data_IF_608103294590
#
_entry.id   IF_608103294590
#
_cell.length_a   1.000
_cell.length_b   1.000
_cell.length_c   1.000
_cell.angle_alpha   90.00
_cell.angle_beta   90.00
_cell.angle_gamma   90.00
#
_symmetry.space_group_name_H-M   'P 1'
#
loop_
_entity.id
_entity.type
_entity.pdbx_description
1 polymer ?
2 non-polymer ?
3 water ?
#
# COMPACT_ATOMS: atom_id res chain seq x y z
N UNK A 1 -2.40 20.44 -2.68
CA UNK A 1 -3.55 19.63 -3.06
C UNK A 1 -4.35 19.20 -1.84
N UNK A 2 -5.65 19.24 -2.16
CA UNK A 2 -6.70 18.90 -1.18
C UNK A 2 -7.26 17.50 -1.39
N UNK A 3 -7.80 17.31 -0.18
CA UNK A 3 -8.37 15.97 -0.21
C UNK A 3 -9.45 15.80 -1.28
N UNK A 4 -10.32 16.80 -1.40
CA UNK A 4 -11.43 16.75 -2.36
C UNK A 4 -11.03 16.39 -3.79
N UNK A 5 -9.81 16.76 -4.18
CA UNK A 5 -9.34 16.49 -5.53
C UNK A 5 -8.87 15.06 -5.76
N UNK A 6 -8.35 14.44 -4.71
CA UNK A 6 -7.80 13.09 -4.83
C UNK A 6 -8.71 11.97 -4.35
N UNK A 7 -9.67 12.30 -3.47
CA UNK A 7 -10.57 11.27 -2.95
C UNK A 7 -11.54 10.73 -3.98
N UNK A 8 -12.14 9.59 -3.67
CA UNK A 8 -13.16 8.98 -4.53
C UNK A 8 -14.46 9.42 -3.84
N UNK A 9 -15.32 10.12 -4.57
CA UNK A 9 -16.55 10.59 -3.95
C UNK A 9 -17.68 9.56 -3.86
N UNK A 10 -18.62 9.84 -2.96
CA UNK A 10 -19.79 9.01 -2.74
C UNK A 10 -19.52 7.52 -2.58
N UNK A 11 -18.78 7.15 -1.54
CA UNK A 11 -18.47 5.74 -1.30
C UNK A 11 -19.70 4.97 -0.88
N UNK A 12 -19.77 3.70 -1.28
CA UNK A 12 -20.88 2.86 -0.88
C UNK A 12 -20.63 2.55 0.59
N UNK A 13 -21.66 2.71 1.40
CA UNK A 13 -21.53 2.47 2.83
C UNK A 13 -22.48 1.37 3.29
N UNK A 14 -22.34 0.97 4.55
CA UNK A 14 -23.19 -0.05 5.11
C UNK A 14 -23.79 0.46 6.41
N UNK A 15 -25.11 0.41 6.51
CA UNK A 15 -25.80 0.88 7.69
C UNK A 15 -26.08 -0.27 8.64
N UNK A 16 -25.74 -0.08 9.91
CA UNK A 16 -25.97 -1.08 10.94
C UNK A 16 -27.38 -0.89 11.47
N UNK A 17 -28.03 -1.98 11.93
CA UNK A 17 -27.51 -3.35 11.99
C UNK A 17 -27.37 -4.00 10.62
N UNK A 18 -26.44 -4.92 10.50
CA UNK A 18 -26.20 -5.63 9.25
C UNK A 18 -25.68 -7.04 9.53
N UNK A 19 -25.82 -7.93 8.55
CA UNK A 19 -25.37 -9.30 8.69
C UNK A 19 -23.85 -9.40 8.82
N UNK A 32 -15.80 -3.87 -2.59
CA UNK A 32 -14.45 -3.30 -2.74
C UNK A 32 -13.51 -3.83 -1.66
N UNK A 33 -12.59 -2.96 -1.23
CA UNK A 33 -11.62 -3.33 -0.20
C UNK A 33 -12.26 -3.25 1.18
N UNK A 34 -13.00 -2.17 1.42
CA UNK A 34 -13.68 -1.96 2.70
C UNK A 34 -14.80 -0.94 2.51
N UNK A 35 -15.77 -0.95 3.41
CA UNK A 35 -16.89 -0.03 3.34
C UNK A 35 -17.02 0.82 4.59
N UNK A 36 -17.32 2.12 4.43
CA UNK A 36 -17.45 2.95 5.63
C UNK A 36 -18.75 2.49 6.31
N UNK A 37 -18.78 2.51 7.64
CA UNK A 37 -19.97 2.08 8.37
C UNK A 37 -20.65 3.28 9.02
N UNK A 38 -21.96 3.38 8.82
CA UNK A 38 -22.74 4.49 9.37
C UNK A 38 -23.96 4.02 10.17
N UNK A 39 -24.51 4.92 10.97
CA UNK A 39 -25.69 4.59 11.75
C UNK A 39 -26.92 5.05 10.97
N UNK A 40 -28.09 4.94 11.59
CA UNK A 40 -29.33 5.32 10.92
C UNK A 40 -29.29 6.76 10.39
N UNK A 41 -28.76 7.67 11.21
CA UNK A 41 -28.65 9.08 10.81
C UNK A 41 -27.68 9.25 9.65
N UNK A 42 -26.83 8.24 9.43
CA UNK A 42 -25.88 8.33 8.33
C UNK A 42 -24.51 8.83 8.75
N UNK A 43 -24.30 8.98 10.04
CA UNK A 43 -23.00 9.45 10.55
C UNK A 43 -22.00 8.30 10.58
N UNK A 44 -20.74 8.61 10.31
CA UNK A 44 -19.69 7.60 10.31
C UNK A 44 -19.46 7.04 11.71
N UNK A 45 -19.42 5.71 11.81
CA UNK A 45 -19.18 5.06 13.09
C UNK A 45 -18.02 4.07 12.99
N UNK A 46 -17.45 3.94 11.79
CA UNK A 46 -16.32 3.04 11.60
C UNK A 46 -16.17 2.54 10.19
N UNK A 47 -15.32 1.54 10.00
CA UNK A 47 -15.09 0.95 8.68
C UNK A 47 -14.95 -0.56 8.80
N UNK A 48 -15.41 -1.28 7.79
CA UNK A 48 -15.32 -2.73 7.78
C UNK A 48 -14.58 -3.21 6.53
N UNK A 49 -13.59 -4.07 6.73
CA UNK A 49 -12.81 -4.60 5.63
C UNK A 49 -13.24 -6.01 5.26
N UNK A 50 -13.14 -6.35 3.98
CA UNK A 50 -13.52 -7.68 3.51
C UNK A 50 -12.59 -8.75 4.09
N UNK A 51 -11.32 -8.42 4.24
CA UNK A 51 -10.35 -9.36 4.79
C UNK A 51 -10.71 -9.76 6.21
N UNK A 52 -11.24 -8.83 6.98
CA UNK A 52 -11.64 -9.11 8.35
C UNK A 52 -12.96 -9.88 8.38
N UNK A 53 -12.97 -11.04 7.75
CA UNK A 53 -14.16 -11.88 7.69
C UNK A 53 -14.59 -12.28 9.10
N UNK A 64 -18.15 -7.05 17.61
CA UNK A 64 -18.31 -6.32 16.37
C UNK A 64 -17.02 -6.36 15.57
N UNK A 65 -17.13 -6.58 14.27
CA UNK A 65 -15.96 -6.66 13.40
C UNK A 65 -15.56 -5.30 12.82
N UNK A 66 -16.34 -4.27 13.13
CA UNK A 66 -16.05 -2.93 12.64
C UNK A 66 -15.08 -2.18 13.56
N UNK A 67 -14.08 -1.54 12.95
CA UNK A 67 -13.11 -0.77 13.74
C UNK A 67 -13.59 0.68 13.83
N UNK A 68 -13.69 1.18 15.05
CA UNK A 68 -14.18 2.53 15.30
C UNK A 68 -13.13 3.63 15.14
N UNK A 69 -11.91 3.35 15.59
CA UNK A 69 -10.83 4.34 15.51
C UNK A 69 -10.22 4.43 14.12
N UNK A 70 -10.94 5.06 13.20
CA UNK A 70 -10.47 5.22 11.83
C UNK A 70 -10.17 6.69 11.54
N UNK A 71 -9.09 6.98 10.79
CA UNK A 71 -8.74 8.36 10.47
C UNK A 71 -9.78 9.04 9.60
N UNK A 72 -10.13 10.27 9.94
CA UNK A 72 -11.13 11.03 9.19
C UNK A 72 -10.65 12.46 8.91
N UNK A 73 -11.07 13.00 7.78
CA UNK A 73 -10.72 14.35 7.38
C UNK A 73 -11.91 14.94 6.64
N UNK A 74 -11.82 16.23 6.33
CA UNK A 74 -12.87 16.91 5.58
C UNK A 74 -12.30 17.11 4.17
N UNK A 75 -13.16 17.24 3.17
CA UNK A 75 -12.69 17.38 1.80
C UNK A 75 -11.81 18.60 1.54
N UNK A 76 -11.94 19.64 2.34
CA UNK A 76 -11.13 20.83 2.12
C UNK A 76 -9.82 20.82 2.91
N UNK A 77 -9.54 19.71 3.58
CA UNK A 77 -8.29 19.59 4.30
C UNK A 77 -7.18 19.34 3.28
N UNK A 78 -5.94 19.59 3.68
CA UNK A 78 -4.82 19.38 2.78
C UNK A 78 -4.46 17.90 2.71
N UNK A 79 -3.78 17.50 1.65
CA UNK A 79 -3.37 16.10 1.52
C UNK A 79 -2.36 15.82 2.62
N UNK A 80 -1.65 16.86 3.02
CA UNK A 80 -0.65 16.72 4.08
C UNK A 80 -1.32 16.23 5.35
N UNK A 81 -2.47 16.80 5.69
CA UNK A 81 -3.19 16.39 6.89
C UNK A 81 -3.62 14.94 6.82
N UNK A 82 -4.12 14.51 5.67
CA UNK A 82 -4.57 13.14 5.49
C UNK A 82 -3.38 12.18 5.54
N UNK A 83 -2.26 12.60 4.96
CA UNK A 83 -1.06 11.76 4.96
C UNK A 83 -0.57 11.56 6.39
N UNK A 84 -0.58 12.63 7.18
CA UNK A 84 -0.14 12.56 8.57
C UNK A 84 -0.97 11.58 9.37
N UNK A 85 -2.28 11.56 9.13
CA UNK A 85 -3.16 10.65 9.83
C UNK A 85 -2.89 9.21 9.42
N UNK A 86 -2.66 8.99 8.13
CA UNK A 86 -2.38 7.64 7.64
C UNK A 86 -1.12 7.10 8.31
N UNK A 87 -0.11 7.96 8.42
CA UNK A 87 1.16 7.56 9.02
C UNK A 87 1.01 7.36 10.53
N UNK A 88 0.14 8.16 11.16
CA UNK A 88 -0.09 8.06 12.59
C UNK A 88 -0.79 6.77 13.01
N UNK A 89 -1.78 6.35 12.23
CA UNK A 89 -2.52 5.14 12.55
C UNK A 89 -2.04 3.94 11.74
N UNK A 90 -1.01 4.14 10.92
CA UNK A 90 -0.48 3.08 10.08
C UNK A 90 -1.65 2.42 9.38
N UNK A 91 -2.53 3.24 8.83
CA UNK A 91 -3.72 2.76 8.12
C UNK A 91 -3.66 3.32 6.70
N UNK A 92 -4.08 2.52 5.73
CA UNK A 92 -4.00 2.90 4.32
C UNK A 92 -5.13 3.73 3.73
N UNK A 93 -6.03 4.24 4.56
CA UNK A 93 -7.10 5.05 4.03
C UNK A 93 -7.71 5.95 5.08
N UNK A 94 -8.39 6.98 4.61
CA UNK A 94 -9.06 7.93 5.49
C UNK A 94 -10.46 8.14 4.93
N UNK A 95 -11.42 8.28 5.81
CA UNK A 95 -12.79 8.53 5.38
C UNK A 95 -12.95 10.04 5.40
N UNK A 96 -13.56 10.59 4.35
CA UNK A 96 -13.79 12.02 4.25
C UNK A 96 -15.24 12.27 4.65
N UNK A 97 -15.44 13.13 5.63
CA UNK A 97 -16.80 13.42 6.09
C UNK A 97 -17.15 14.88 5.93
N UNK A 98 -18.44 15.18 5.97
CA UNK A 98 -18.89 16.56 5.87
C UNK A 98 -19.13 17.11 7.27
N UNK A 99 -19.77 18.27 7.35
CA UNK A 99 -20.05 18.90 8.64
C UNK A 99 -20.88 17.99 9.55
N UNK A 100 -21.80 17.24 8.95
CA UNK A 100 -22.67 16.34 9.71
C UNK A 100 -21.96 15.06 10.13
N UNK A 101 -20.67 14.96 9.80
CA UNK A 101 -19.90 13.77 10.15
C UNK A 101 -20.29 12.58 9.30
N UNK A 102 -20.92 12.86 8.16
CA UNK A 102 -21.36 11.82 7.23
C UNK A 102 -20.32 11.64 6.13
N UNK A 103 -20.05 10.38 5.74
CA UNK A 103 -19.06 10.07 4.69
C UNK A 103 -19.43 10.61 3.32
N UNK A 104 -18.52 11.40 2.74
CA UNK A 104 -18.74 11.95 1.41
C UNK A 104 -17.64 11.51 0.45
N UNK A 105 -16.65 10.79 0.96
CA UNK A 105 -15.58 10.32 0.12
C UNK A 105 -14.64 9.40 0.88
N UNK A 106 -13.74 8.76 0.15
CA UNK A 106 -12.74 7.86 0.72
C UNK A 106 -11.44 8.17 0.01
N UNK A 107 -10.36 8.26 0.77
CA UNK A 107 -9.05 8.55 0.20
C UNK A 107 -8.07 7.47 0.64
N UNK A 108 -7.48 6.78 -0.33
CA UNK A 108 -6.53 5.72 -0.02
C UNK A 108 -5.11 6.10 -0.41
N UNK A 109 -4.16 5.31 0.05
CA UNK A 109 -2.76 5.54 -0.30
C UNK A 109 -2.66 5.38 -1.81
N UNK A 110 -3.38 4.40 -2.35
CA UNK A 110 -3.38 4.16 -3.78
C UNK A 110 -3.82 5.39 -4.55
N UNK A 111 -4.87 6.06 -4.06
CA UNK A 111 -5.37 7.25 -4.71
C UNK A 111 -4.31 8.33 -4.76
N UNK A 112 -3.58 8.50 -3.65
CA UNK A 112 -2.55 9.53 -3.59
C UNK A 112 -1.45 9.23 -4.60
N UNK A 113 -1.06 7.95 -4.70
CA UNK A 113 -0.01 7.57 -5.64
C UNK A 113 -0.43 7.77 -7.10
N UNK A 114 -1.57 7.18 -7.46
CA UNK A 114 -2.07 7.24 -8.82
C UNK A 114 -2.63 8.58 -9.33
N UNK A 115 -3.37 9.27 -8.47
CA UNK A 115 -3.99 10.54 -8.86
C UNK A 115 -3.18 11.78 -8.54
N UNK A 116 -2.23 11.66 -7.62
CA UNK A 116 -1.44 12.81 -7.23
C UNK A 116 0.05 12.73 -7.57
N UNK A 117 0.80 11.89 -6.85
CA UNK A 117 2.22 11.78 -7.12
C UNK A 117 2.56 11.45 -8.57
N UNK A 118 1.79 10.56 -9.18
CA UNK A 118 2.04 10.17 -10.57
C UNK A 118 1.59 11.18 -11.60
N UNK A 119 0.80 12.17 -11.19
CA UNK A 119 0.28 13.17 -12.12
C UNK A 119 0.77 14.61 -11.90
N UNK A 120 1.14 14.94 -10.68
CA UNK A 120 1.59 16.30 -10.38
C UNK A 120 2.99 16.56 -10.91
N UNK A 121 3.23 17.81 -11.31
CA UNK A 121 4.54 18.21 -11.82
C UNK A 121 5.50 18.50 -10.67
N UNK A 122 4.93 18.83 -9.51
CA UNK A 122 5.69 19.18 -8.32
C UNK A 122 6.67 18.12 -7.82
N UNK A 123 6.37 16.85 -8.03
CA UNK A 123 7.24 15.79 -7.55
C UNK A 123 8.25 15.23 -8.53
N UNK A 124 8.34 15.85 -9.70
CA UNK A 124 9.31 15.41 -10.69
C UNK A 124 10.67 15.86 -10.18
N UNK A 125 10.64 16.83 -9.27
CA UNK A 125 11.87 17.35 -8.70
C UNK A 125 12.08 17.00 -7.25
N UNK A 126 11.92 15.72 -6.91
CA UNK A 126 12.11 15.25 -5.54
C UNK A 126 12.59 13.80 -5.51
N UNK A 127 13.84 13.60 -5.15
CA UNK A 127 14.40 12.24 -5.08
C UNK A 127 13.86 11.55 -3.85
N UNK A 128 13.82 10.22 -3.89
CA UNK A 128 13.30 9.44 -2.77
C UNK A 128 14.34 9.12 -1.71
N UNK A 129 15.58 9.55 -1.92
CA UNK A 129 16.66 9.26 -0.98
C UNK A 129 16.31 9.42 0.50
N UNK A 130 15.66 10.53 0.89
CA UNK A 130 15.33 10.71 2.31
C UNK A 130 14.16 9.87 2.84
N UNK A 131 13.41 9.25 1.94
CA UNK A 131 12.21 8.53 2.33
C UNK A 131 12.14 7.01 2.27
N UNK A 132 12.99 6.37 1.49
CA UNK A 132 12.89 4.92 1.39
C UNK A 132 13.35 4.19 2.65
N UNK A 133 12.74 3.04 2.89
CA UNK A 133 13.07 2.23 4.05
C UNK A 133 14.42 1.55 3.88
N UNK A 134 15.26 1.68 4.91
CA UNK A 134 16.58 1.05 4.88
C UNK A 134 16.46 -0.36 5.44
N UNK A 135 15.33 -0.64 6.08
CA UNK A 135 15.09 -1.94 6.66
C UNK A 135 14.03 -2.65 5.82
N UNK A 136 14.38 -3.83 5.32
CA UNK A 136 13.47 -4.57 4.47
C UNK A 136 13.49 -6.07 4.73
N UNK A 137 12.30 -6.67 4.79
CA UNK A 137 12.16 -8.11 4.98
C UNK A 137 12.34 -8.76 3.62
N UNK A 138 13.21 -9.75 3.55
CA UNK A 138 13.46 -10.44 2.28
C UNK A 138 13.40 -11.94 2.49
N UNK A 139 13.49 -12.70 1.40
CA UNK A 139 13.45 -14.15 1.55
C UNK A 139 14.30 -14.80 0.48
N UNK A 140 15.03 -15.85 0.86
CA UNK A 140 15.85 -16.57 -0.09
C UNK A 140 14.93 -17.39 -1.00
N UNK A 141 15.24 -17.43 -2.29
CA UNK A 141 14.40 -18.14 -3.25
C UNK A 141 14.20 -19.62 -2.93
N UNK A 142 15.10 -20.20 -2.14
CA UNK A 142 14.97 -21.60 -1.79
C UNK A 142 14.09 -21.86 -0.58
N UNK A 143 13.54 -20.81 0.01
CA UNK A 143 12.71 -20.93 1.20
C UNK A 143 11.35 -21.56 0.94
N UNK A 144 10.98 -22.59 1.73
CA UNK A 144 9.68 -23.26 1.57
C UNK A 144 8.58 -22.21 1.72
N UNK A 145 7.53 -22.35 0.93
CA UNK A 145 6.43 -21.40 0.94
C UNK A 145 5.85 -21.00 2.30
N UNK A 146 5.64 -21.98 3.18
CA UNK A 146 5.09 -21.68 4.49
C UNK A 146 5.96 -20.72 5.29
N UNK A 147 7.27 -20.93 5.24
CA UNK A 147 8.18 -20.05 5.96
C UNK A 147 8.21 -18.68 5.31
N UNK A 148 8.08 -18.65 3.99
CA UNK A 148 8.08 -17.39 3.26
C UNK A 148 6.81 -16.61 3.61
N UNK A 149 5.71 -17.33 3.78
CA UNK A 149 4.45 -16.70 4.13
C UNK A 149 4.51 -16.13 5.54
N UNK A 150 5.20 -16.83 6.43
CA UNK A 150 5.34 -16.35 7.80
C UNK A 150 6.07 -15.02 7.75
N UNK A 151 7.09 -14.92 6.91
CA UNK A 151 7.87 -13.69 6.77
C UNK A 151 7.00 -12.58 6.19
N UNK A 152 6.18 -12.93 5.21
CA UNK A 152 5.30 -11.95 4.57
C UNK A 152 4.35 -11.38 5.61
N UNK A 153 3.83 -12.26 6.45
CA UNK A 153 2.90 -11.87 7.51
C UNK A 153 3.56 -10.89 8.49
N UNK A 154 4.87 -11.05 8.69
CA UNK A 154 5.62 -10.19 9.62
C UNK A 154 6.34 -9.04 8.93
N UNK A 155 5.99 -8.74 7.69
CA UNK A 155 6.62 -7.65 6.96
C UNK A 155 5.75 -6.41 6.93
N UNK A 156 6.36 -5.23 6.89
CA UNK A 156 5.57 -4.00 6.82
C UNK A 156 5.31 -3.66 5.36
N UNK A 157 5.68 -4.58 4.47
CA UNK A 157 5.45 -4.41 3.05
C UNK A 157 4.53 -5.50 2.52
N UNK A 158 3.85 -5.19 1.43
CA UNK A 158 2.95 -6.16 0.81
C UNK A 158 3.73 -7.22 0.04
N UNK A 159 5.02 -6.98 -0.16
CA UNK A 159 5.83 -7.93 -0.91
C UNK A 159 7.20 -8.19 -0.30
N UNK A 160 7.75 -9.35 -0.61
CA UNK A 160 9.07 -9.73 -0.14
C UNK A 160 10.05 -9.81 -1.31
N UNK A 161 11.10 -8.99 -1.30
CA UNK A 161 12.06 -9.08 -2.40
C UNK A 161 12.70 -10.47 -2.20
N UNK A 162 13.02 -11.16 -3.28
CA UNK A 162 13.62 -12.49 -3.17
C UNK A 162 15.09 -12.43 -3.61
N UNK A 163 15.95 -13.11 -2.86
CA UNK A 163 17.38 -13.10 -3.19
C UNK A 163 17.93 -14.50 -3.40
N UNK A 164 19.07 -14.59 -4.07
CA UNK A 164 19.69 -15.88 -4.28
C UNK A 164 20.55 -16.22 -3.06
N UNK A 165 21.28 -17.33 -3.14
CA UNK A 165 22.09 -17.78 -2.02
C UNK A 165 23.20 -16.80 -1.62
N UNK A 166 23.51 -15.86 -2.50
CA UNK A 166 24.55 -14.88 -2.22
C UNK A 166 24.02 -13.50 -1.85
N UNK A 167 22.70 -13.38 -1.76
CA UNK A 167 22.09 -12.11 -1.39
C UNK A 167 21.71 -11.19 -2.53
N UNK A 168 21.93 -11.64 -3.77
CA UNK A 168 21.58 -10.84 -4.94
C UNK A 168 20.07 -10.87 -5.18
N UNK A 169 19.51 -9.75 -5.62
CA UNK A 169 18.08 -9.66 -5.90
C UNK A 169 17.74 -10.46 -7.15
N UNK A 170 16.83 -11.43 -7.05
CA UNK A 170 16.45 -12.23 -8.20
C UNK A 170 14.94 -12.31 -8.46
N UNK A 171 14.15 -11.77 -7.53
CA UNK A 171 12.72 -11.81 -7.72
C UNK A 171 11.97 -11.07 -6.64
N UNK A 172 10.65 -11.22 -6.63
CA UNK A 172 9.83 -10.57 -5.63
C UNK A 172 8.53 -11.37 -5.57
N UNK A 173 7.89 -11.39 -4.40
CA UNK A 173 6.67 -12.17 -4.26
C UNK A 173 5.68 -11.54 -3.29
N UNK A 174 4.38 -11.66 -3.60
CA UNK A 174 3.35 -11.13 -2.72
C UNK A 174 2.19 -12.13 -2.62
N UNK A 175 1.18 -11.77 -1.84
CA UNK A 175 0.03 -12.65 -1.61
C UNK A 175 -0.64 -13.15 -2.89
N UNK A 176 -0.79 -12.28 -3.87
CA UNK A 176 -1.45 -12.67 -5.12
C UNK A 176 -0.70 -13.75 -5.88
N UNK A 177 0.61 -13.88 -5.64
CA UNK A 177 1.39 -14.88 -6.34
C UNK A 177 1.07 -16.31 -5.89
N UNK A 178 0.40 -16.44 -4.75
CA UNK A 178 0.02 -17.74 -4.26
C UNK A 178 -0.92 -18.42 -5.25
N UNK A 179 -1.68 -17.63 -6.00
CA UNK A 179 -2.61 -18.17 -6.97
C UNK A 179 -1.90 -18.77 -8.19
N UNK A 180 -0.58 -18.66 -8.22
CA UNK A 180 0.19 -19.23 -9.33
C UNK A 180 0.47 -20.69 -9.06
N UNK A 181 0.13 -21.14 -7.85
CA UNK A 181 0.36 -22.53 -7.48
C UNK A 181 -0.83 -23.38 -7.94
N UNK A 182 -0.59 -24.21 -8.95
CA UNK A 182 -1.61 -25.08 -9.50
C UNK A 182 -2.32 -25.94 -8.45
N UNK A 183 -1.63 -26.21 -7.34
CA UNK A 183 -2.21 -27.04 -6.28
C UNK A 183 -3.34 -26.37 -5.53
N UNK A 184 -3.80 -25.22 -5.99
CA UNK A 184 -4.90 -24.53 -5.32
C UNK A 184 -6.22 -25.01 -5.94
N UNK A 185 -6.11 -25.76 -7.03
CA UNK A 185 -7.29 -26.29 -7.72
C UNK A 185 -7.87 -27.39 -6.86
N UNK A 186 -8.64 -27.00 -5.84
CA UNK A 186 -9.27 -27.95 -4.92
C UNK A 186 -9.98 -27.13 -3.84
N UNK A 219 3.01 -29.83 -0.80
CA UNK A 219 2.59 -28.43 -0.68
C UNK A 219 3.51 -27.63 0.24
N UNK A 220 4.83 -27.90 0.28
CA UNK A 220 5.43 -26.68 0.77
C UNK A 220 6.73 -26.45 -0.02
N UNK A 221 6.57 -26.19 -1.31
CA UNK A 221 7.71 -25.97 -2.21
C UNK A 221 8.37 -24.61 -2.07
N UNK A 222 9.57 -24.45 -2.68
CA UNK A 222 10.33 -23.20 -2.64
C UNK A 222 9.56 -22.03 -3.25
N UNK A 223 9.69 -20.86 -2.63
CA UNK A 223 9.00 -19.67 -3.10
C UNK A 223 9.43 -19.30 -4.52
N UNK A 224 10.58 -19.81 -4.94
CA UNK A 224 11.08 -19.54 -6.29
C UNK A 224 10.06 -19.98 -7.33
N UNK A 225 9.28 -21.01 -7.01
CA UNK A 225 8.27 -21.54 -7.93
C UNK A 225 7.08 -20.62 -8.21
N UNK A 226 6.89 -19.58 -7.41
CA UNK A 226 5.77 -18.67 -7.66
C UNK A 226 6.18 -17.21 -7.71
N UNK A 227 7.47 -16.93 -7.60
CA UNK A 227 7.92 -15.56 -7.60
C UNK A 227 7.96 -14.88 -8.97
N UNK A 228 7.91 -13.55 -8.94
CA UNK A 228 7.99 -12.74 -10.15
C UNK A 228 9.49 -12.49 -10.34
N UNK A 229 10.04 -12.88 -11.49
CA UNK A 229 11.47 -12.73 -11.74
C UNK A 229 11.93 -11.37 -12.25
N UNK A 230 11.07 -10.68 -13.00
CA UNK A 230 11.43 -9.36 -13.51
C UNK A 230 10.99 -8.31 -12.50
N UNK A 231 11.93 -7.89 -11.67
CA UNK A 231 11.64 -6.92 -10.62
C UNK A 231 11.80 -5.47 -11.08
N UNK A 232 10.76 -4.68 -10.80
CA UNK A 232 10.75 -3.26 -11.12
C UNK A 232 11.42 -2.59 -9.93
N UNK A 233 12.55 -1.94 -10.18
CA UNK A 233 13.33 -1.31 -9.11
C UNK A 233 13.45 0.20 -9.14
N UNK A 234 13.93 0.74 -8.03
CA UNK A 234 14.17 2.15 -7.86
C UNK A 234 15.59 2.31 -7.34
N UNK A 235 16.07 3.54 -7.30
CA UNK A 235 17.40 3.83 -6.76
C UNK A 235 17.18 5.03 -5.85
N UNK A 236 18.16 5.37 -5.01
CA UNK A 236 18.00 6.52 -4.11
C UNK A 236 17.75 7.85 -4.81
N UNK A 237 18.29 7.99 -6.03
CA UNK A 237 18.15 9.24 -6.77
C UNK A 237 16.90 9.33 -7.63
N UNK A 238 16.13 8.24 -7.70
CA UNK A 238 14.92 8.24 -8.51
C UNK A 238 13.90 9.19 -7.87
N UNK A 239 13.15 9.90 -8.70
CA UNK A 239 12.18 10.85 -8.20
C UNK A 239 10.87 10.23 -7.74
N UNK A 240 10.18 10.95 -6.85
CA UNK A 240 8.89 10.51 -6.32
C UNK A 240 7.95 10.35 -7.50
N UNK A 241 8.08 11.22 -8.49
CA UNK A 241 7.25 11.16 -9.68
C UNK A 241 7.44 9.84 -10.42
N UNK A 242 8.68 9.50 -10.74
CA UNK A 242 8.93 8.25 -11.47
C UNK A 242 8.53 7.02 -10.68
N UNK A 243 8.78 7.01 -9.38
CA UNK A 243 8.40 5.86 -8.57
C UNK A 243 6.88 5.69 -8.62
N UNK A 244 6.16 6.79 -8.46
CA UNK A 244 4.70 6.73 -8.50
C UNK A 244 4.21 6.27 -9.87
N UNK A 245 4.87 6.75 -10.92
CA UNK A 245 4.51 6.36 -12.28
C UNK A 245 4.62 4.85 -12.44
N UNK A 246 5.68 4.28 -11.90
CA UNK A 246 5.90 2.84 -11.98
C UNK A 246 4.88 2.08 -11.13
N UNK A 247 4.60 2.59 -9.93
CA UNK A 247 3.63 1.95 -9.06
C UNK A 247 2.26 1.90 -9.74
N UNK A 248 1.89 3.00 -10.39
CA UNK A 248 0.61 3.08 -11.09
C UNK A 248 0.60 2.20 -12.32
N UNK A 249 1.66 2.28 -13.12
CA UNK A 249 1.77 1.51 -14.35
C UNK A 249 1.69 -0.01 -14.14
N UNK A 250 2.41 -0.50 -13.13
CA UNK A 250 2.46 -1.92 -12.84
C UNK A 250 1.51 -2.37 -11.73
N UNK A 251 0.79 -1.42 -11.14
CA UNK A 251 -0.13 -1.70 -10.06
C UNK A 251 0.57 -2.41 -8.92
N UNK A 252 1.69 -1.86 -8.50
CA UNK A 252 2.47 -2.43 -7.40
C UNK A 252 2.63 -1.38 -6.31
N UNK A 253 2.68 -1.85 -5.07
CA UNK A 253 2.78 -0.94 -3.92
C UNK A 253 4.20 -0.71 -3.41
N UNK A 254 5.20 -1.32 -4.04
CA UNK A 254 6.56 -1.15 -3.57
C UNK A 254 7.61 -1.52 -4.61
N UNK A 255 8.74 -0.81 -4.57
CA UNK A 255 9.86 -1.08 -5.47
C UNK A 255 11.13 -1.26 -4.67
N UNK A 256 11.83 -2.38 -4.87
CA UNK A 256 13.08 -2.56 -4.12
C UNK A 256 14.02 -1.41 -4.56
N UNK A 257 14.82 -0.91 -3.62
CA UNK A 257 15.77 0.15 -3.94
C UNK A 257 17.11 -0.53 -4.07
N UNK A 258 17.80 -0.30 -5.18
CA UNK A 258 19.09 -0.94 -5.41
C UNK A 258 20.19 -0.01 -5.89
N UNK A 259 21.38 -0.60 -5.97
CA UNK A 259 22.57 0.05 -6.49
C UNK A 259 23.10 -1.03 -7.43
N UNK A 260 23.94 -0.67 -8.39
CA UNK A 260 24.45 -1.67 -9.31
C UNK A 260 23.34 -2.31 -10.10
N UNK A 261 23.42 -3.62 -10.31
CA UNK A 261 22.40 -4.34 -11.08
C UNK A 261 21.34 -5.02 -10.23
N UNK A 262 21.72 -5.45 -9.02
CA UNK A 262 20.78 -6.12 -8.15
C UNK A 262 21.20 -6.12 -6.70
N UNK A 263 21.88 -5.05 -6.28
CA UNK A 263 22.36 -4.91 -4.91
C UNK A 263 21.30 -4.19 -4.11
N UNK A 264 20.53 -4.97 -3.35
CA UNK A 264 19.43 -4.45 -2.54
C UNK A 264 19.90 -3.64 -1.34
N UNK A 265 19.42 -2.40 -1.25
CA UNK A 265 19.79 -1.50 -0.16
C UNK A 265 18.59 -0.88 0.54
N UNK A 266 17.39 -1.21 0.07
CA UNK A 266 16.21 -0.66 0.68
C UNK A 266 14.92 -0.99 -0.07
N UNK A 267 13.84 -0.33 0.31
CA UNK A 267 12.55 -0.55 -0.32
C UNK A 267 11.75 0.73 -0.26
N UNK A 268 11.14 1.12 -1.38
CA UNK A 268 10.30 2.32 -1.35
C UNK A 268 8.86 1.84 -1.54
N UNK A 269 8.07 1.97 -0.47
CA UNK A 269 6.67 1.55 -0.47
C UNK A 269 5.83 2.78 -0.77
N UNK A 270 4.59 2.56 -1.21
CA UNK A 270 3.71 3.69 -1.48
C UNK A 270 3.53 4.47 -0.19
N UNK A 271 3.46 3.75 0.93
CA UNK A 271 3.28 4.35 2.24
C UNK A 271 4.44 5.28 2.59
N UNK A 272 5.63 4.97 2.09
CA UNK A 272 6.80 5.79 2.38
C UNK A 272 6.73 7.12 1.66
N UNK A 273 6.05 7.14 0.52
CA UNK A 273 5.92 8.36 -0.26
C UNK A 273 5.06 9.40 0.47
N UNK A 274 4.22 8.93 1.39
CA UNK A 274 3.36 9.85 2.15
C UNK A 274 4.21 10.82 2.96
N UNK A 275 5.40 10.39 3.34
CA UNK A 275 6.30 11.23 4.14
C UNK A 275 6.73 12.48 3.38
N UNK A 276 6.65 12.42 2.06
CA UNK A 276 7.02 13.57 1.23
C UNK A 276 6.05 14.73 1.48
N UNK A 277 4.79 14.40 1.75
CA UNK A 277 3.76 15.41 2.00
C UNK A 277 3.91 16.11 3.34
N UNK A 278 4.69 15.52 4.24
CA UNK A 278 4.90 16.11 5.56
C UNK A 278 5.97 17.21 5.47
X LIG B 1 -2.22 -5.67 -3.81
X LIG B 1 -2.41 -5.84 -5.25
X LIG B 1 -3.53 -6.83 -5.51
X LIG B 1 -4.02 -6.91 -6.62
X LIG B 1 -3.93 -7.54 -4.61
X LIG B 1 -1.10 -6.34 -5.88
X LIG B 1 -1.10 -6.07 -7.39
X LIG B 1 0.54 -6.39 -8.08
X LIG B 1 0.13 -6.25 -9.86
X LIG B 1 0.84 -8.15 -7.81
X LIG B 1 1.99 -8.61 -8.71
X LIG B 1 3.02 -7.60 -8.76
X LIG B 1 2.65 -9.90 -8.18
X LIG B 1 2.89 -10.79 -9.27
X LIG B 1 3.95 -9.38 -7.55
X LIG B 1 4.96 -10.40 -7.50
X LIG B 1 4.28 -8.22 -8.50
X LIG B 1 5.20 -7.24 -7.94
X LIG B 1 5.13 -6.60 -6.71
X LIG B 1 6.07 -5.70 -6.63
X LIG B 1 6.87 -5.81 -7.73
X LIG B 1 8.07 -5.19 -8.18
X LIG B 1 8.71 -4.24 -7.41
X LIG B 1 8.58 -5.54 -9.38
X LIG B 1 8.02 -6.50 -10.13
X LIG B 1 6.87 -7.08 -9.76
X LIG B 1 6.30 -6.79 -8.58
#
# INVERSE_FOLDING_TARGET
>A
MRVKTIMTQNPVTITLPATRNYALELFKKYKVRSFPVVNKEGKLVGIISVKRILVNPDEEQLAMLVKRDVPVVKENDTLKKAAKLMLEYDYRRVVVVDSKGKPVGILTVGDIIRRYFAKSEKYKGVEIEPYYQRYVSIVWEGTPLKAALKALLLSNSMALPVVDSEGNLVGIVDETDLLRDSEIVRIMKSTELAASSEEEWILESHPTLLFEKFELQLPNKPVAEIMTRDVIVATPHMTVHEVALKMAKYSIEQLPVIRGEGDLIGLIRDFDLLKVLVKSKA
>B hetero
1 SAM N CA C O OXT CB CG SD CE C5' C4' O4' C3' O3' C2' O2' C1' N9 C8 N7 C5 C6 N6 N1 C2 N3 C4
#
